data_IF_292616371323
#
_entry.id   IF_292616371323
#
_cell.length_a   1.000
_cell.length_b   1.000
_cell.length_c   1.000
_cell.angle_alpha   90.00
_cell.angle_beta   90.00
_cell.angle_gamma   90.00
#
_symmetry.space_group_name_H-M   'P 1'
#
loop_
_entity.id
_entity.type
_entity.pdbx_description
1 polymer ?
#
# COMPACT_ATOMS: atom_id res chain seq x y z
N UNK A 1 -9.93 4.56 10.90
CA UNK A 1 -11.08 4.85 10.02
C UNK A 1 -12.34 4.90 11.15
N UNK A 2 -13.01 5.91 11.59
CA UNK A 2 -13.98 5.97 12.06
C UNK A 2 -14.44 7.01 12.07
N UNK A 3 -14.48 8.13 11.34
CA UNK A 3 -14.78 9.75 10.81
C UNK A 3 -16.73 9.65 10.98
N UNK A 4 -16.85 8.75 11.02
CA UNK A 4 -18.47 8.77 11.50
C UNK A 4 -18.97 8.52 12.36
N UNK A 5 -19.86 9.01 13.68
CA UNK A 5 -20.45 8.41 14.72
C UNK A 5 -21.64 7.93 14.09
N UNK A 6 -20.97 6.29 15.26
CA UNK A 6 -22.34 5.40 15.19
C UNK A 6 -23.87 5.91 14.69
N UNK A 7 -24.06 6.32 15.69
CA UNK A 7 -25.59 7.57 15.66
C UNK A 7 -25.81 7.48 14.61
N UNK A 8 -25.02 8.02 13.09
CA UNK A 8 -25.55 8.53 11.87
C UNK A 8 -25.03 7.63 10.97
N UNK A 9 -24.90 6.58 11.14
CA UNK A 9 -24.43 5.45 9.83
C UNK A 9 -25.84 4.96 9.41
N UNK A 10 -26.94 4.81 10.14
CA UNK A 10 -28.38 4.98 9.51
C UNK A 10 -28.70 5.78 8.59
N UNK A 11 -28.45 7.01 9.25
CA UNK A 11 -28.86 8.07 8.29
C UNK A 11 -28.11 9.21 7.25
N UNK A 12 -26.67 8.69 7.57
CA UNK A 12 -25.59 8.92 6.81
C UNK A 12 -25.15 8.18 4.95
N UNK A 13 -25.57 8.55 4.00
CA UNK A 13 -24.54 7.68 2.80
C UNK A 13 -23.42 7.70 2.80
N UNK A 14 -22.79 7.46 1.96
CA UNK A 14 -20.96 6.93 1.57
C UNK A 14 -21.14 8.71 0.55
N UNK A 15 -21.93 9.26 -0.24
CA UNK A 15 -21.53 10.07 -0.81
C UNK A 15 -21.05 11.47 0.03
N UNK A 16 -21.51 11.35 1.27
CA UNK A 16 -21.22 12.33 2.05
C UNK A 16 -19.47 12.02 2.44
N UNK A 17 -18.85 11.44 2.38
CA UNK A 17 -17.90 11.26 2.87
C UNK A 17 -16.76 10.60 1.61
N UNK A 18 -17.28 10.42 0.78
CA UNK A 18 -16.67 10.30 -0.74
C UNK A 18 -15.99 11.71 -1.07
N UNK A 19 -14.70 11.09 -1.33
CA UNK A 19 -13.19 12.15 -1.69
C UNK A 19 -12.90 11.79 -3.61
N UNK A 20 -13.00 12.88 -3.78
CA UNK A 20 -12.46 12.69 -5.91
C UNK A 20 -11.30 11.50 -5.51
N UNK A 21 -11.44 10.59 -6.88
CA UNK A 21 -9.98 10.15 -6.56
C UNK A 21 -8.44 10.63 -6.91
N UNK A 22 -8.83 11.74 -7.43
CA UNK A 22 -7.57 12.60 -7.52
C UNK A 22 -7.03 13.28 -6.37
N UNK A 23 -7.60 12.99 -5.38
CA UNK A 23 -7.11 13.22 -3.67
C UNK A 23 -7.10 12.30 -3.26
N UNK A 24 -7.11 11.03 -3.65
CA UNK A 24 -7.02 9.49 -3.13
C UNK A 24 -5.01 9.40 -3.58
N UNK A 25 -4.13 8.72 -2.62
CA UNK A 25 -3.19 8.47 -3.26
C UNK A 25 -2.90 7.31 -4.09
N UNK A 26 -2.38 7.43 -5.33
CA UNK A 26 -2.58 6.51 -6.23
C UNK A 26 -0.96 5.83 -6.91
N UNK A 27 -1.20 5.04 -7.50
CA UNK A 27 0.27 4.48 -8.68
C UNK A 27 -0.07 4.02 -9.91
N UNK A 28 0.22 3.26 -10.48
CA UNK A 28 0.35 2.85 -11.63
C UNK A 28 0.50 1.31 -11.48
N UNK A 29 -0.09 0.66 -12.04
CA UNK A 29 -0.12 -0.69 -11.95
C UNK A 29 1.63 -1.29 -12.47
N UNK A 30 2.27 -0.42 -12.84
CA UNK A 30 3.33 -1.08 -13.88
C UNK A 30 4.38 -0.12 -13.03
N UNK A 31 4.18 0.86 -11.75
CA UNK A 31 4.98 1.05 -11.03
C UNK A 31 5.75 0.53 -10.27
N UNK A 32 7.06 0.69 -10.03
CA UNK A 32 8.43 -0.23 -9.45
C UNK A 32 7.76 -0.43 -8.05
N UNK A 33 8.16 -1.61 -7.45
CA UNK A 33 7.48 -1.71 -5.96
C UNK A 33 8.52 -1.03 -5.11
N UNK A 34 9.85 -0.62 -5.58
CA UNK A 34 10.24 0.30 -5.05
C UNK A 34 9.81 1.57 -4.39
N UNK A 35 9.44 2.46 -5.67
CA UNK A 35 8.25 3.50 -5.45
C UNK A 35 7.23 3.34 -5.05
N UNK A 36 6.64 2.08 -4.55
CA UNK A 36 5.93 1.87 -3.97
C UNK A 36 5.95 1.81 -2.44
N UNK A 37 6.82 1.13 -2.36
CA UNK A 37 7.79 1.49 -0.95
C UNK A 37 7.40 2.59 0.17
N UNK A 38 8.47 3.24 -1.52
CA UNK A 38 8.67 4.62 -0.81
C UNK A 38 7.47 5.93 -0.69
N UNK A 39 6.37 5.42 -1.49
CA UNK A 39 5.27 6.28 -1.22
C UNK A 39 4.59 5.69 -0.24
N UNK A 40 4.41 4.59 0.23
CA UNK A 40 3.63 4.34 1.70
C UNK A 40 4.44 4.61 2.83
N UNK A 41 5.77 4.65 2.89
CA UNK A 41 6.69 5.64 4.08
C UNK A 41 6.51 6.96 4.04
N UNK A 42 6.96 7.29 2.48
CA UNK A 42 6.42 8.79 2.53
C UNK A 42 4.79 9.57 3.10
N UNK A 43 4.06 9.19 2.31
CA UNK A 43 3.06 9.83 2.92
C UNK A 43 2.35 9.05 4.13
N UNK A 44 3.07 7.78 5.02
CA UNK A 44 2.46 7.51 5.96
C UNK A 44 1.27 6.92 5.79
N UNK A 45 1.00 6.24 4.69
CA UNK A 45 -0.20 5.35 4.00
C UNK A 45 -0.04 3.71 4.70
N UNK A 46 -1.13 2.95 4.95
CA UNK A 46 -0.41 1.67 5.41
C UNK A 46 -1.34 0.93 3.99
N UNK A 47 -2.22 1.62 2.73
CA UNK A 47 -2.35 1.06 1.48
C UNK A 47 -2.17 2.22 0.33
N UNK A 48 -1.97 2.08 -0.93
CA UNK A 48 -2.19 3.13 -2.18
C UNK A 48 -2.80 2.25 -2.92
N UNK A 49 -3.43 3.13 -3.91
CA UNK A 49 -4.66 2.63 -4.41
C UNK A 49 -3.61 2.16 -6.02
N UNK A 50 -3.94 1.29 -6.94
CA UNK A 50 -3.49 1.30 -8.12
C UNK A 50 -4.28 1.41 -9.31
N UNK A 51 -3.98 2.47 -10.14
CA UNK A 51 -4.61 2.27 -11.24
C UNK A 51 -4.24 1.48 -12.54
N UNK A 52 -5.52 1.54 -13.13
CA UNK A 52 -5.04 0.31 -14.82
C UNK A 52 -4.81 1.59 -15.89
N UNK A 53 -4.28 1.18 -16.82
CA UNK A 53 -4.18 2.80 -18.11
C UNK A 53 -5.17 2.38 -18.66
N UNK A 54 -6.41 2.72 -18.08
CA UNK A 54 -7.84 3.44 -18.44
C UNK A 54 -8.24 4.28 -17.14
N UNK A 55 -7.18 4.95 -16.59
CA UNK A 55 -7.19 5.59 -15.01
C UNK A 55 -8.55 4.97 -14.16
N UNK A 56 -8.90 3.61 -14.06
CA UNK A 56 -9.42 3.29 -13.44
C UNK A 56 -9.01 2.26 -12.14
N UNK A 57 -9.78 2.18 -11.30
CA UNK A 57 -8.95 1.58 -9.84
C UNK A 57 -8.90 -0.39 -10.43
N UNK A 58 -7.99 -0.65 -10.57
CA UNK A 58 -7.48 -1.79 -10.73
C UNK A 58 -7.29 -2.61 -9.44
N UNK A 59 -7.25 -1.48 -8.02
CA UNK A 59 -7.13 -2.31 -6.73
C UNK A 59 -6.49 -1.91 -5.69
N UNK A 60 -5.89 -1.87 -4.74
CA UNK A 60 -4.79 -2.13 -3.44
C UNK A 60 -3.42 -2.55 -3.50
N UNK A 61 -2.49 -1.92 -3.12
CA UNK A 61 -0.95 -2.48 -2.61
C UNK A 61 -1.14 -2.32 -1.16
N UNK A 62 -0.26 -3.41 -0.09
CA UNK A 62 0.06 -3.21 0.84
C UNK A 62 1.41 -3.87 1.27
N UNK A 63 2.03 -3.12 2.45
CA UNK A 63 2.80 -3.67 2.87
C UNK A 63 2.80 -5.41 3.06
N UNK A 64 1.91 -5.74 2.92
CA UNK A 64 1.71 -7.46 2.81
C UNK A 64 2.25 -8.03 1.41
N UNK A 65 1.40 -7.54 0.73
CA UNK A 65 1.47 -7.11 -1.02
C UNK A 65 2.82 -7.90 -1.35
N UNK A 66 3.79 -6.69 -1.08
CA UNK A 66 4.50 -6.13 -1.18
C UNK A 66 5.93 -7.28 -0.93
N UNK A 67 5.44 -7.88 0.45
CA UNK A 67 6.43 -8.95 1.01
C UNK A 67 6.12 -10.70 0.59
N UNK A 68 4.61 -10.63 0.34
CA UNK A 68 4.52 -11.83 -0.36
C UNK A 68 5.10 -11.62 -1.94
N UNK A 69 5.06 -10.56 -2.96
CA UNK A 69 5.66 -10.63 -3.82
C UNK A 69 7.32 -10.60 -3.45
N UNK A 70 7.93 -10.13 -3.14
CA UNK A 70 9.60 -10.11 -2.99
C UNK A 70 9.69 -12.29 -2.10
N UNK A 71 9.29 -12.19 -1.57
CA UNK A 71 9.49 -13.34 -1.10
C UNK A 71 9.08 -14.79 -2.03
N UNK A 72 7.82 -14.58 -2.72
CA UNK A 72 8.06 -14.96 -4.10
C UNK A 72 9.00 -15.13 -4.89
N UNK A 73 9.63 -13.95 -5.08
CA UNK A 73 10.82 -13.98 -6.32
C UNK A 73 12.08 -14.18 -5.59
N UNK A 74 12.45 -14.42 -4.68
CA UNK A 74 13.33 -14.67 -3.60
C UNK A 74 12.70 -16.51 -3.40
N UNK A 75 12.50 -17.08 -3.37
CA UNK A 75 12.08 -18.18 -2.85
C UNK A 75 11.85 -18.51 -1.33
N UNK A 76 11.50 -17.74 -0.72
CA UNK A 76 10.91 -17.45 0.74
C UNK A 76 9.99 -17.76 1.17
N UNK A 77 9.70 -19.32 2.05
CA UNK A 77 8.38 -19.46 2.80
C UNK A 77 8.11 -18.74 3.84
N UNK A 78 7.16 -17.91 3.46
CA UNK A 78 6.51 -16.78 4.77
C UNK A 78 4.82 -17.56 4.59
N UNK A 79 4.82 -18.04 5.96
CA UNK A 79 3.71 -18.50 6.00
C UNK A 79 2.61 -17.73 5.82
N UNK A 80 1.22 -17.95 5.91
CA UNK A 80 0.40 -16.68 5.31
C UNK A 80 -0.34 -16.24 6.49
N UNK A 81 -0.35 -16.70 7.78
CA UNK A 81 -0.89 -15.77 9.07
C UNK A 81 0.16 -14.55 9.58
N UNK A 82 1.91 -14.76 8.85
CA UNK A 82 2.59 -13.39 8.92
C UNK A 82 1.79 -12.52 7.90
N UNK A 83 1.94 -12.96 6.77
CA UNK A 83 1.24 -11.68 5.75
C UNK A 83 -0.18 -10.95 6.22
N UNK A 84 -0.92 -11.97 6.99
CA UNK A 84 -2.36 -11.28 7.30
C UNK A 84 -1.79 -10.60 8.97
N UNK A 85 -0.64 -10.42 9.41
CA UNK A 85 -0.12 -10.16 10.47
C UNK A 85 0.44 -8.52 9.95
N UNK A 86 1.08 -8.98 9.22
CA UNK A 86 2.07 -7.26 8.22
C UNK A 86 1.06 -6.29 7.64
N UNK A 87 -0.42 -7.02 7.23
CA UNK A 87 -1.65 -6.41 6.58
C UNK A 87 -2.27 -6.00 7.75
N UNK A 88 -2.55 -6.45 8.57
CA UNK A 88 -3.49 -5.78 9.73
C UNK A 88 -2.52 -4.93 10.30
N UNK A 89 -1.39 -4.95 10.73
CA UNK A 89 -0.42 -4.23 11.96
C UNK A 89 0.19 -2.93 10.45
N UNK A 90 0.23 -3.38 9.75
CA UNK A 90 0.92 -2.48 8.59
C UNK A 90 2.46 -1.79 8.59
N UNK A 91 3.15 -2.89 9.35
CA UNK A 91 4.86 -2.52 9.47
C UNK A 91 5.11 -4.07 8.55
N UNK A 92 6.56 -4.01 8.08
CA UNK A 92 7.03 -4.75 7.63
C UNK A 92 7.56 -5.77 8.44
N UNK A 93 8.30 -7.13 8.20
CA UNK A 93 8.37 -8.02 9.33
C UNK A 93 9.89 -7.57 9.52
N UNK A 94 10.81 -7.93 10.69
CA UNK A 94 11.57 -7.22 11.85
C UNK A 94 12.79 -8.31 10.62
N UNK A 95 14.07 -7.58 9.83
CA UNK A 95 14.76 -7.95 9.40
C UNK A 95 14.95 -8.02 8.31
N UNK A 96 14.05 -7.48 7.21
CA UNK A 96 13.27 -7.22 5.96
C UNK A 96 13.69 -5.96 5.82
N UNK A 97 14.77 -5.89 5.49
CA UNK A 97 15.18 -3.77 5.85
C UNK A 97 14.67 -3.52 4.16
N UNK A 98 13.64 -3.46 3.59
CA UNK A 98 13.06 -3.37 2.38
C UNK A 98 12.37 -1.29 2.15
N UNK A 99 12.56 -0.84 3.25
CA UNK A 99 12.76 0.51 3.26
C UNK A 99 13.80 1.31 3.07
N UNK A 100 15.29 0.69 3.87
CA UNK A 100 16.25 1.47 3.77
C UNK A 100 17.12 0.90 2.07
N UNK A 101 16.32 -0.66 1.39
CA UNK A 101 16.99 -1.01 0.18
C UNK A 101 16.29 -0.11 -0.68
N UNK A 102 14.83 0.03 -0.37
CA UNK A 102 14.04 1.46 -1.56
C UNK A 102 14.43 2.66 -1.46
N UNK A 103 15.00 2.75 -0.67
CA UNK A 103 15.85 4.56 -0.31
C UNK A 103 16.68 4.37 -1.11
N UNK A 104 18.05 3.47 -0.99
CA UNK A 104 19.11 3.25 -1.66
C UNK A 104 18.99 3.15 -3.14
N UNK A 105 17.85 2.35 -3.86
CA UNK A 105 18.01 2.20 -5.01
C UNK A 105 17.48 3.72 -5.33
N UNK A 106 16.71 4.68 -5.17
CA UNK A 106 16.00 5.92 -5.14
C UNK A 106 17.11 6.50 -5.64
N UNK A 107 18.21 6.73 -4.91
CA UNK A 107 19.41 7.43 -4.89
C UNK A 107 19.90 7.28 -6.26
N UNK A 108 19.77 5.79 -6.60
CA UNK A 108 21.12 5.66 -7.68
C UNK A 108 20.55 5.59 -9.18
N UNK A 109 19.29 5.77 -9.14
CA UNK A 109 19.03 6.42 -10.48
C UNK A 109 18.22 7.65 -10.67
N UNK A 110 18.74 8.19 -9.91
CA UNK A 110 18.89 10.34 -10.20
C UNK A 110 20.59 10.23 -10.32
N UNK A 111 21.26 9.38 -10.70
CA UNK A 111 22.66 9.66 -11.00
C UNK A 111 22.96 9.02 -12.67
#
# INVERSE_FOLDING_TARGET
LHFVERSRWDTETLETIVRPLQEIPTVEEKTPLVEVINSLEELNIKRVSVLSPAETVAGVIDRGDIVRAVARKLNLAIPPAAIQRIKAEGVYPPGFQLVEIAKTLSSVTNT
#
